data_IF_347237601372
#
_entry.id   IF_347237601372
#
_cell.length_a   1.000
_cell.length_b   1.000
_cell.length_c   1.000
_cell.angle_alpha   90.00
_cell.angle_beta   90.00
_cell.angle_gamma   90.00
#
_symmetry.space_group_name_H-M   'P 1'
#
loop_
_entity.id
_entity.type
_entity.pdbx_description
1 polymer ?
#
# COMPACT_ATOMS: atom_id res chain seq x y z
N UNK A 1 2.16 12.94 -19.39
CA UNK A 1 2.27 13.31 -17.86
C UNK A 1 2.62 12.40 -16.57
N UNK A 2 3.14 13.43 -15.67
CA UNK A 2 3.62 12.03 -14.40
C UNK A 2 2.73 11.66 -13.57
N UNK A 3 2.67 10.74 -12.99
CA UNK A 3 1.53 10.66 -11.88
C UNK A 3 2.09 11.77 -10.59
N UNK A 4 0.62 12.57 -10.34
CA UNK A 4 0.95 13.54 -8.97
C UNK A 4 0.93 12.93 -8.08
N UNK A 5 0.89 11.73 -7.97
CA UNK A 5 0.90 10.95 -6.23
C UNK A 5 2.24 10.31 -6.15
N UNK A 6 3.20 9.51 -7.17
CA UNK A 6 4.00 9.15 -7.20
C UNK A 6 5.30 9.33 -7.97
N UNK A 7 5.04 10.21 -8.90
CA UNK A 7 5.85 10.62 -10.15
C UNK A 7 6.25 9.83 -10.91
N UNK A 8 5.66 8.58 -11.21
CA UNK A 8 5.41 7.76 -12.39
C UNK A 8 5.59 8.46 -14.02
N UNK A 9 6.07 8.46 -14.59
CA UNK A 9 5.77 9.08 -16.23
C UNK A 9 4.63 8.24 -16.95
N UNK A 10 4.03 9.53 -17.56
CA UNK A 10 2.62 8.61 -18.47
C UNK A 10 1.95 7.88 -17.53
N UNK A 11 1.92 8.05 -16.12
CA UNK A 11 1.18 7.30 -15.06
C UNK A 11 1.71 5.44 -15.10
N UNK A 12 2.57 5.49 -15.58
CA UNK A 12 2.90 3.87 -15.70
C UNK A 12 3.12 3.07 -14.36
N UNK A 13 2.75 3.70 -13.27
CA UNK A 13 2.48 3.19 -12.20
C UNK A 13 1.32 2.45 -12.26
N UNK A 14 0.19 2.82 -13.13
CA UNK A 14 -1.40 1.81 -12.49
C UNK A 14 -1.29 0.85 -13.75
N UNK A 15 -0.23 1.15 -14.71
CA UNK A 15 0.01 -0.27 -15.57
C UNK A 15 0.61 -1.14 -15.27
N UNK A 16 1.68 -0.54 -14.33
CA UNK A 16 2.57 -2.03 -14.05
C UNK A 16 2.18 -2.70 -12.79
N UNK A 17 1.08 -1.92 -11.99
CA UNK A 17 0.12 -2.45 -10.47
C UNK A 17 -0.79 -3.35 -11.12
N UNK A 18 -0.92 -3.34 -12.51
CA UNK A 18 -2.02 -4.18 -13.12
C UNK A 18 -1.26 -5.21 -13.58
N UNK A 19 -0.25 -4.93 -14.46
CA UNK A 19 0.77 -6.10 -14.85
C UNK A 19 0.82 -7.19 -13.40
N UNK A 20 1.46 -6.46 -12.59
CA UNK A 20 2.11 -7.08 -11.00
C UNK A 20 0.70 -8.06 -9.98
N UNK A 21 -0.21 -7.25 -10.69
CA UNK A 21 -1.49 -8.10 -10.13
C UNK A 21 -1.89 -9.28 -11.10
N UNK A 22 -1.92 -9.59 -12.31
CA UNK A 22 -1.64 -10.60 -12.90
C UNK A 22 -0.80 -11.47 -12.77
N UNK A 23 0.71 -11.04 -12.59
CA UNK A 23 2.00 -12.28 -11.89
C UNK A 23 1.02 -12.75 -10.94
N UNK A 24 0.75 -12.51 -9.89
CA UNK A 24 0.74 -12.54 -8.71
C UNK A 24 -0.63 -13.52 -8.51
N UNK A 25 -1.36 -13.26 -9.61
CA UNK A 25 -2.54 -14.32 -9.04
C UNK A 25 -2.19 -15.68 -9.91
N UNK A 26 -1.21 -15.32 -10.99
CA UNK A 26 -0.85 -16.32 -11.62
C UNK A 26 0.20 -17.38 -11.33
N UNK A 27 1.17 -16.66 -10.43
CA UNK A 27 2.04 -17.86 -10.18
C UNK A 27 2.07 -17.26 -8.23
N UNK A 28 2.04 -18.92 -7.93
CA UNK A 28 2.20 -18.39 -6.16
C UNK A 28 3.80 -17.88 -5.80
N UNK A 29 4.97 -18.00 -6.87
CA UNK A 29 6.19 -17.31 -6.19
C UNK A 29 5.95 -15.79 -6.28
N UNK A 30 5.76 -15.14 -7.69
CA UNK A 30 5.15 -13.84 -7.80
C UNK A 30 4.12 -13.59 -6.08
N UNK A 31 3.06 -14.54 -6.53
CA UNK A 31 2.14 -14.11 -5.17
C UNK A 31 2.21 -13.48 -4.02
N UNK A 32 3.42 -14.38 -3.38
CA UNK A 32 4.02 -14.41 -2.11
C UNK A 32 4.30 -13.16 -1.38
N UNK A 33 3.95 -12.28 -2.10
CA UNK A 33 4.13 -10.50 -1.54
C UNK A 33 3.09 -9.78 -1.81
N UNK A 34 2.06 -10.32 -2.56
CA UNK A 34 1.08 -9.48 -2.72
C UNK A 34 0.39 -8.54 -1.84
N UNK A 35 0.51 -9.00 -0.94
CA UNK A 35 -0.18 -8.20 0.44
C UNK A 35 0.50 -7.16 0.78
N UNK A 36 2.37 -7.19 0.14
CA UNK A 36 2.92 -5.82 0.26
C UNK A 36 2.72 -5.04 -0.74
N UNK A 37 2.48 -5.49 -2.35
CA UNK A 37 2.42 -4.75 -3.53
C UNK A 37 1.75 -3.89 -2.92
N UNK A 38 0.11 -4.55 -2.87
CA UNK A 38 -0.95 -3.65 -2.40
C UNK A 38 -1.14 -2.63 -1.72
N UNK A 39 -0.46 -2.43 -0.37
CA UNK A 39 -0.64 -2.17 0.75
C UNK A 39 0.58 -0.84 0.27
N UNK A 40 1.66 -0.91 -0.41
CA UNK A 40 2.68 0.04 -0.59
C UNK A 40 2.13 0.73 -1.70
N UNK A 41 1.28 0.25 -3.08
CA UNK A 41 1.00 1.01 -3.76
C UNK A 41 -0.33 2.22 -3.27
N UNK A 42 -1.10 1.12 -2.61
CA UNK A 42 -2.27 2.61 -1.67
C UNK A 42 -2.05 3.50 -1.22
N UNK A 43 -0.28 3.19 -0.29
CA UNK A 43 -0.14 4.45 0.19
C UNK A 43 0.68 5.64 -0.43
N UNK A 44 1.10 5.03 -1.50
CA UNK A 44 1.98 5.93 -2.52
C UNK A 44 0.28 6.71 -3.18
N UNK A 45 -0.24 6.04 -3.47
CA UNK A 45 -1.50 6.53 -4.36
C UNK A 45 -2.72 7.20 -3.18
N UNK A 46 -2.68 7.83 -2.39
CA UNK A 46 -3.02 8.17 -1.74
C UNK A 46 -4.77 8.94 -1.45
N UNK A 47 -4.93 9.34 -2.55
CA UNK A 47 -6.47 9.88 -3.34
C UNK A 47 -7.29 8.60 -3.71
N UNK A 48 -6.96 7.68 -3.31
CA UNK A 48 -8.27 6.56 -3.55
C UNK A 48 -8.63 5.52 -2.13
N UNK A 49 -7.95 6.37 -0.75
CA UNK A 49 -8.30 5.86 0.21
C UNK A 49 -8.77 7.01 1.06
N UNK A 50 -9.76 6.99 1.93
CA UNK A 50 -9.90 7.90 3.45
C UNK A 50 -8.26 8.04 3.97
N UNK A 51 -8.78 8.69 4.98
CA UNK A 51 -7.52 8.95 6.16
C UNK A 51 -7.45 7.73 6.98
N UNK A 52 -8.39 7.74 7.20
CA UNK A 52 -7.92 6.04 8.49
C UNK A 52 -7.91 5.36 7.67
N UNK A 53 -8.20 4.56 6.01
CA UNK A 53 -7.67 3.92 5.42
C UNK A 53 -6.64 3.89 4.59
N UNK A 54 -5.82 5.11 4.76
CA UNK A 54 -4.15 5.19 4.06
C UNK A 54 -3.56 5.20 5.73
N UNK A 55 -3.87 5.09 7.03
CA UNK A 55 -3.27 5.03 8.24
C UNK A 55 -3.42 3.83 8.24
N UNK A 56 -4.34 2.62 7.88
CA UNK A 56 -4.34 1.39 7.96
C UNK A 56 -3.85 0.60 6.81
N UNK A 57 -3.30 1.23 5.82
CA UNK A 57 -2.51 0.31 4.89
C UNK A 57 -0.84 0.70 4.96
N UNK A 58 -0.78 1.98 6.12
CA UNK A 58 0.64 2.10 6.26
C UNK A 58 1.46 0.79 7.48
N UNK A 59 -0.12 1.41 8.49
CA UNK A 59 0.30 -0.10 9.38
C UNK A 59 -0.03 -1.80 9.50
N UNK A 60 -0.44 -2.08 7.77
CA UNK A 60 -0.36 -2.66 7.36
C UNK A 60 1.66 -2.91 7.27
N UNK A 61 2.04 -2.36 6.17
CA UNK A 61 3.24 -2.70 5.92
C UNK A 61 4.03 -2.83 7.44
N UNK A 62 3.61 -1.80 8.33
CA UNK A 62 4.67 -2.38 9.69
C UNK A 62 4.28 -3.61 9.95
N UNK A 63 3.07 -4.10 10.38
CA UNK A 63 2.61 -5.55 10.92
C UNK A 63 3.67 -6.11 9.84
N UNK A 64 4.04 -6.18 8.85
CA UNK A 64 4.31 -7.30 7.90
C UNK A 64 5.67 -7.01 7.57
N UNK A 65 6.19 -5.83 7.60
CA UNK A 65 7.56 -6.13 7.19
C UNK A 65 8.73 -5.96 8.91
N UNK A 66 7.71 -5.30 9.81
CA UNK A 66 8.81 -4.68 10.96
C UNK A 66 8.40 -6.09 12.36
N UNK A 67 7.02 -5.99 12.12
CA UNK A 67 6.48 -7.10 13.12
C UNK A 67 6.49 -8.61 12.73
N UNK A 68 6.57 -8.61 11.24
CA UNK A 68 6.72 -10.14 10.91
C UNK A 68 5.45 -10.85 11.25
N UNK A 69 4.62 -10.12 11.28
CA UNK A 69 3.19 -10.78 10.72
C UNK A 69 2.76 -11.92 9.68
N UNK A 70 2.24 -12.93 9.50
CA UNK A 70 2.01 -13.52 8.14
C UNK A 70 0.74 -12.90 7.43
N UNK A 71 0.47 -13.16 6.42
CA UNK A 71 -0.97 -12.55 5.72
C UNK A 71 -2.48 -13.29 6.53
N UNK A 72 -1.80 -14.70 6.65
CA UNK A 72 -2.83 -15.06 7.29
C UNK A 72 -3.58 -15.01 8.07
N UNK A 73 -2.38 -14.58 9.24
CA UNK A 73 -2.73 -13.79 10.53
C UNK A 73 -3.29 -12.15 10.79
N UNK A 74 -2.98 -11.46 9.64
CA UNK A 74 -3.85 -10.79 8.92
C UNK A 74 -5.43 -10.77 8.45
N UNK A 75 -5.55 -11.88 7.74
CA UNK A 75 -6.82 -11.96 7.24
C UNK A 75 -7.67 -12.32 8.29
N UNK A 76 -7.15 -13.02 9.45
CA UNK A 76 -8.01 -13.49 10.45
C UNK A 76 -8.22 -12.14 11.51
N UNK A 77 -7.06 -11.83 11.29
CA UNK A 77 -7.43 -10.10 12.31
C UNK A 77 -8.48 -8.99 11.74
N UNK A 78 -8.64 -9.06 10.25
CA UNK A 78 -9.51 -8.40 9.20
C UNK A 78 -10.87 -9.05 9.49
N UNK A 79 -10.57 -10.37 9.72
CA UNK A 79 -11.65 -10.82 9.84
C UNK A 79 -12.70 -11.05 11.04
N UNK A 80 -11.90 -10.81 11.86
CA UNK A 80 -12.70 -10.53 13.38
C UNK A 80 -13.14 -9.18 14.07
N UNK A 81 -12.37 -8.35 13.41
CA UNK A 81 -12.89 -7.35 13.41
C UNK A 81 -13.74 -6.66 12.76
N UNK A 82 -14.37 -7.35 11.25
CA UNK A 82 -15.31 -7.04 10.58
C UNK A 82 -17.11 -7.56 11.63
N UNK A 83 -16.58 -9.12 11.89
CA UNK A 83 -17.29 -9.50 12.62
C UNK A 83 -18.02 -8.75 13.60
N UNK A 84 -17.21 -8.70 14.30
CA UNK A 84 -17.36 -7.85 15.69
C UNK A 84 -17.72 -7.00 15.40
N UNK A 85 -18.04 -6.22 14.29
CA UNK A 85 -18.71 -4.31 13.77
C UNK A 85 -17.77 -3.63 14.40
N UNK A 86 -16.69 -3.62 15.05
CA UNK A 86 -15.62 -2.70 14.90
C UNK A 86 -15.03 -1.50 14.10
N UNK A 87 -15.03 -2.37 13.30
CA UNK A 87 -14.90 -1.43 11.79
C UNK A 87 -15.33 -0.69 11.46
N UNK A 88 -15.13 1.19 11.80
CA UNK A 88 -15.92 2.00 12.09
C UNK A 88 -15.91 2.80 10.60
N UNK A 89 -14.61 2.48 10.08
CA UNK A 89 -14.60 3.67 8.98
C UNK A 89 -14.13 3.20 7.42
N UNK A 90 -14.31 3.52 6.21
CA UNK A 90 -14.07 3.50 4.94
C UNK A 90 -12.72 3.37 4.77
N UNK A 91 -12.55 2.17 3.81
CA UNK A 91 -11.40 2.40 3.36
C UNK A 91 -11.02 3.64 1.65
N UNK A 92 -11.92 3.18 0.82
CA UNK A 92 -11.88 3.81 -0.12
C UNK A 92 -12.46 5.14 -0.08
N UNK A 93 -12.03 6.46 -0.79
CA UNK A 93 -12.52 7.47 -1.27
C UNK A 93 -12.88 7.51 -2.41
N UNK A 94 -14.16 8.49 -2.00
CA UNK A 94 -14.80 8.87 -4.04
C UNK A 94 -14.60 10.21 -4.55
N UNK A 95 -13.91 10.91 -3.77
CA UNK A 95 -13.33 12.21 -3.57
C UNK A 95 -12.05 12.39 -4.80
N UNK A 96 -11.56 11.56 -4.78
CA UNK A 96 -10.19 11.40 -5.38
C UNK A 96 -9.01 12.24 -5.20
N UNK A 97 -9.13 13.00 -3.75
CA UNK A 97 -8.43 13.71 -3.14
C UNK A 97 -6.84 13.16 -2.67
N UNK A 98 -5.92 13.60 -2.39
CA UNK A 98 -4.97 12.56 -2.07
C UNK A 98 -4.64 13.02 -0.85
N UNK A 99 -5.05 12.01 0.17
CA UNK A 99 -4.62 12.76 1.95
C UNK A 99 -3.32 12.87 2.43
N UNK A 100 -2.44 12.77 1.86
CA UNK A 100 -0.97 13.35 1.87
C UNK A 100 -0.73 14.01 0.71
N UNK A 101 0.10 15.08 1.13
CA UNK A 101 0.94 16.01 0.60
C UNK A 101 2.42 15.43 -0.33
N UNK A 102 2.68 14.71 -0.51
CA UNK A 102 4.13 13.95 -0.82
C UNK A 102 3.68 13.09 -2.09
N UNK A 103 4.90 14.33 -2.87
CA UNK A 103 4.77 13.46 -4.73
C UNK A 103 6.14 12.91 -5.08
N UNK A 104 6.79 12.86 -4.34
CA UNK A 104 8.34 12.25 -4.49
C UNK A 104 8.55 11.45 -2.97
N UNK A 105 9.07 10.44 -3.72
CA UNK A 105 9.12 8.88 -3.48
C UNK A 105 10.36 8.60 -3.73
N UNK A 106 11.47 7.90 -2.44
CA UNK A 106 12.77 7.13 -3.56
C UNK A 106 12.68 6.09 -4.30
N UNK A 107 11.56 5.69 -4.01
CA UNK A 107 11.14 4.36 -4.73
C UNK A 107 9.90 4.41 -5.10
N UNK A 108 9.52 3.74 -6.41
CA UNK A 108 7.92 3.37 -7.01
C UNK A 108 8.01 2.42 -7.31
N UNK A 109 6.79 1.41 -7.77
CA UNK A 109 6.70 0.36 -8.62
C UNK A 109 7.37 0.66 -9.77
N UNK A 110 7.83 1.29 -10.28
CA UNK A 110 8.86 1.16 -11.63
C UNK A 110 10.18 0.40 -11.95
N UNK A 111 10.88 0.63 -9.87
CA UNK A 111 11.92 0.07 -9.34
C UNK A 111 11.93 -1.42 -9.25
N UNK A 112 10.98 -2.22 -9.27
CA UNK A 112 10.88 -3.90 -8.99
C UNK A 112 11.28 -4.22 -10.57
N UNK A 113 11.66 -5.17 -10.53
CA UNK A 113 11.90 -5.65 -11.55
C UNK A 113 10.82 -7.02 -11.46
N UNK A 114 10.63 -7.71 -12.85
CA UNK A 114 9.91 -8.99 -12.89
C UNK A 114 10.30 -10.13 -13.66
N UNK A 115 11.77 -10.11 -13.77
CA UNK A 115 12.36 -10.69 -14.57
C UNK A 115 12.28 -12.50 -14.00
N UNK A 116 11.98 -12.75 -12.32
CA UNK A 116 11.73 -13.85 -11.84
C UNK A 116 11.53 -13.43 -10.48
N UNK A 117 10.93 -14.76 -9.91
CA UNK A 117 10.29 -14.60 -8.73
C UNK A 117 11.11 -14.11 -7.75
N UNK A 118 12.52 -14.54 -7.44
CA UNK A 118 12.89 -14.31 -6.54
C UNK A 118 13.35 -12.87 -6.23
N UNK A 119 13.64 -12.32 -7.65
CA UNK A 119 14.15 -11.16 -7.81
C UNK A 119 13.18 -9.90 -7.55
N UNK A 120 11.68 -10.08 -8.22
CA UNK A 120 10.12 -9.67 -7.51
C UNK A 120 10.13 -9.50 -6.37
N UNK A 121 9.85 -10.31 -5.29
CA UNK A 121 10.19 -10.52 -4.48
C UNK A 121 10.99 -9.75 -3.12
N UNK A 122 12.26 -9.76 -3.89
CA UNK A 122 13.14 -8.71 -3.21
C UNK A 122 13.13 -7.40 -3.84
N UNK A 123 12.45 -6.95 -4.95
CA UNK A 123 12.14 -5.84 -4.72
C UNK A 123 10.80 -5.04 -4.86
N UNK A 124 9.77 -6.08 -4.32
CA UNK A 124 8.68 -5.94 -4.01
C UNK A 124 9.10 -5.42 -2.73
N UNK A 125 9.39 -5.98 -1.71
CA UNK A 125 10.25 -5.73 -0.18
C UNK A 125 10.59 -4.38 -0.10
N UNK A 126 11.82 -4.56 -1.13
CA UNK A 126 12.46 -3.15 -0.58
C UNK A 126 11.86 -1.86 -1.01
N UNK A 127 10.94 -2.16 -1.99
CA UNK A 127 9.91 -1.23 -2.29
C UNK A 127 9.22 -0.65 -1.09
N UNK A 128 8.72 -1.64 -0.61
CA UNK A 128 7.56 -1.68 0.23
C UNK A 128 8.36 -0.83 1.87
N UNK A 129 9.55 -1.15 2.53
CA UNK A 129 10.67 -0.63 3.15
C UNK A 129 10.63 0.37 2.90
N UNK A 130 10.79 0.96 1.75
CA UNK A 130 10.95 2.54 1.29
C UNK A 130 9.96 3.34 1.37
N UNK A 131 9.14 2.78 0.85
CA UNK A 131 7.30 3.35 1.67
C UNK A 131 7.39 3.54 2.83
N UNK A 132 7.48 2.14 3.81
CA UNK A 132 6.97 2.72 5.23
C UNK A 132 7.85 3.56 5.44
N UNK A 133 8.98 3.21 5.47
CA UNK A 133 10.51 4.36 6.14
C UNK A 133 9.52 5.98 6.12
N UNK A 134 8.82 6.04 4.00
CA UNK A 134 9.10 7.56 4.33
C UNK A 134 7.27 8.21 4.97
N UNK A 135 6.79 6.89 4.48
CA UNK A 135 5.56 7.45 4.94
C UNK A 135 5.13 7.36 6.88
N UNK A 136 6.26 6.55 7.56
CA UNK A 136 5.95 6.56 9.12
C UNK A 136 6.50 8.00 9.60
N UNK A 137 7.31 9.28 8.45
CA UNK A 137 7.23 10.26 8.66
C UNK A 137 5.88 11.76 8.62
N UNK A 138 5.13 10.71 7.87
CA UNK A 138 4.19 11.47 7.59
C UNK A 138 2.85 11.62 8.94
N UNK A 139 2.86 12.85 9.51
CA UNK A 139 1.74 12.83 10.63
C UNK A 139 -0.01 12.49 10.13
N UNK A 140 -1.05 12.49 10.44
CA UNK A 140 -2.18 12.37 10.10
C UNK A 140 -3.23 12.87 11.37
N UNK A 141 -3.58 13.94 11.47
CA UNK A 141 -4.60 14.60 12.21
C UNK A 141 -6.37 14.08 12.53
N UNK A 142 -6.28 12.92 12.56
CA UNK A 142 -7.29 12.16 12.46
C UNK A 142 -8.21 12.72 13.85
N UNK A 143 -7.94 12.68 14.63
CA UNK A 143 -8.46 12.70 15.78
C UNK A 143 -8.92 13.91 15.35
N UNK A 144 -8.56 15.08 15.29
CA UNK A 144 -9.24 16.51 15.19
C UNK A 144 -9.93 16.36 14.63
N UNK A 145 -10.33 15.38 13.68
CA UNK A 145 -11.42 15.19 12.74
C UNK A 145 -12.58 14.72 13.45
N UNK A 146 -12.40 13.57 14.20
CA UNK A 146 -13.08 12.69 14.90
C UNK A 146 -14.16 13.37 15.97
N UNK A 147 -13.55 14.38 16.82
CA UNK A 147 -13.95 15.66 17.88
C UNK A 147 -14.93 16.67 17.27
N UNK A 148 -15.01 16.69 15.87
CA UNK A 148 -15.70 17.51 14.93
C UNK A 148 -17.20 17.10 14.74
#
# INVERSE_FOLDING_TARGET
MSCPECGAPENLCQTRFDEFLVLEFTDAGYGAVHHLTVAAYMVQHSSKMTPEGWKYERDLLREFLVEKKTPATIRKQIKDTVDSGKRTFKFKSKTGVPVIDKTKWKRTILNVRAENAKVYREDITAWARSVLEEASEIILDINNNETK
#
